data_IF_908466829224
#
_entry.id   IF_908466829224
#
_cell.length_a   1.000
_cell.length_b   1.000
_cell.length_c   1.000
_cell.angle_alpha   90.00
_cell.angle_beta   90.00
_cell.angle_gamma   90.00
#
_symmetry.space_group_name_H-M   'P 1'
#
loop_
_entity.id
_entity.type
_entity.pdbx_description
1 polymer ?
#
# COMPACT_ATOMS: atom_id res chain seq x y z
N UNK A 1 19.42 7.37 -34.26
CA UNK A 1 17.88 7.65 -33.48
C UNK A 1 17.15 6.36 -32.82
N UNK A 2 17.45 6.53 -31.89
CA UNK A 2 16.90 4.93 -30.93
C UNK A 2 15.59 5.50 -30.26
N UNK A 3 14.43 4.45 -30.83
CA UNK A 3 13.47 4.22 -30.22
C UNK A 3 13.85 3.68 -29.07
N UNK A 4 12.89 4.23 -28.24
CA UNK A 4 12.90 4.18 -26.57
C UNK A 4 12.16 2.87 -26.24
N UNK A 5 13.28 1.41 -26.51
CA UNK A 5 12.84 0.30 -25.58
C UNK A 5 11.65 0.24 -24.64
N UNK A 6 10.78 -0.52 -24.89
CA UNK A 6 9.45 -1.05 -24.59
C UNK A 6 10.30 -1.97 -23.09
N UNK A 7 10.79 -1.73 -22.00
CA UNK A 7 11.55 -2.17 -21.00
C UNK A 7 10.37 -2.68 -20.18
N UNK A 8 9.51 -3.55 -20.45
CA UNK A 8 9.72 -4.98 -19.71
C UNK A 8 10.38 -5.18 -18.50
N UNK A 9 10.05 -5.03 -17.20
CA UNK A 9 10.74 -5.70 -15.82
C UNK A 9 12.05 -6.60 -16.13
N UNK A 10 13.04 -5.78 -15.84
CA UNK A 10 14.45 -5.96 -15.98
C UNK A 10 14.63 -7.25 -14.75
N UNK A 11 14.38 -9.04 -14.68
CA UNK A 11 15.00 -9.53 -13.91
C UNK A 11 16.28 -9.63 -13.46
N UNK A 12 17.18 -9.11 -13.49
CA UNK A 12 18.40 -9.13 -13.11
C UNK A 12 18.90 -8.44 -11.67
N UNK A 13 18.83 -9.79 -10.88
CA UNK A 13 18.73 -9.61 -9.53
C UNK A 13 17.85 -9.57 -8.70
N UNK A 14 16.92 -10.89 -8.83
CA UNK A 14 15.49 -11.37 -8.12
C UNK A 14 16.26 -12.26 -7.14
N UNK A 15 16.07 -12.01 -5.44
CA UNK A 15 16.24 -12.74 -4.49
C UNK A 15 15.27 -13.65 -4.41
N UNK A 16 13.95 -13.72 -5.20
CA UNK A 16 13.08 -14.37 -5.22
C UNK A 16 13.21 -15.51 -6.19
N UNK A 17 13.14 -17.02 -5.27
CA UNK A 17 12.93 -18.08 -6.33
C UNK A 17 11.75 -18.60 -6.09
N UNK A 18 11.12 -19.26 -7.30
CA UNK A 18 9.43 -19.35 -7.96
C UNK A 18 9.35 -20.83 -6.65
N UNK A 19 10.14 -21.07 -5.50
CA UNK A 19 9.97 -22.45 -4.50
C UNK A 19 10.49 -21.90 -3.29
N UNK A 20 9.91 -22.19 -3.01
CA UNK A 20 10.43 -21.92 -1.28
C UNK A 20 11.00 -23.67 -0.75
N UNK A 21 11.83 -22.94 0.51
CA UNK A 21 12.56 -24.07 1.65
C UNK A 21 11.75 -24.91 1.91
N UNK A 22 11.99 -26.42 2.11
CA UNK A 22 11.22 -27.00 3.44
C UNK A 22 11.75 -26.62 5.24
N UNK A 23 12.78 -26.05 4.75
CA UNK A 23 13.67 -25.34 6.04
C UNK A 23 12.71 -24.01 6.46
N UNK A 24 11.85 -23.50 6.57
CA UNK A 24 11.26 -22.29 6.61
C UNK A 24 9.84 -22.71 7.91
N UNK A 25 9.56 -22.11 8.44
CA UNK A 25 8.43 -22.18 9.86
C UNK A 25 7.53 -22.33 9.31
N UNK A 26 6.67 -23.47 9.29
CA UNK A 26 5.10 -23.42 9.02
C UNK A 26 4.41 -21.68 9.50
N UNK A 27 3.72 -21.25 8.75
CA UNK A 27 3.06 -19.63 9.03
C UNK A 27 1.71 -19.95 8.43
N UNK A 28 0.76 -19.90 9.68
CA UNK A 28 -0.72 -19.95 9.56
C UNK A 28 -1.13 -18.23 9.06
N UNK A 29 -1.53 -18.27 7.71
CA UNK A 29 -2.22 -17.12 7.40
C UNK A 29 -3.39 -16.81 7.34
N UNK A 30 -3.41 -16.05 7.88
CA UNK A 30 -4.93 -14.86 8.81
C UNK A 30 -5.34 -14.33 7.82
N UNK A 31 -6.56 -14.45 7.48
CA UNK A 31 -7.71 -13.62 6.50
C UNK A 31 -6.99 -12.19 6.33
N UNK A 32 -6.72 -11.59 5.28
CA UNK A 32 -6.25 -9.91 5.27
C UNK A 32 -7.66 -9.61 5.00
N UNK A 33 -8.01 -8.37 5.99
CA UNK A 33 -8.85 -7.46 6.19
C UNK A 33 -9.33 -5.97 5.69
N UNK A 34 -10.38 -5.36 5.69
CA UNK A 34 -10.00 -3.61 4.90
C UNK A 34 -9.22 -3.19 6.37
N UNK A 35 -9.59 -3.67 7.57
CA UNK A 35 -9.11 -3.29 8.96
C UNK A 35 -7.87 -3.29 9.40
N UNK A 36 -6.91 -4.47 8.81
CA UNK A 36 -5.62 -4.47 8.52
C UNK A 36 -5.13 -3.40 7.09
N UNK A 37 -5.56 -3.67 6.69
CA UNK A 37 -5.33 -2.10 5.74
C UNK A 37 -5.00 -1.34 5.94
N UNK A 38 -6.21 -0.64 6.74
CA UNK A 38 -5.95 1.06 7.32
C UNK A 38 -5.34 1.03 8.49
N UNK A 39 -4.51 -0.05 9.39
CA UNK A 39 -4.00 -0.02 10.74
C UNK A 39 -2.56 0.35 9.70
N UNK A 40 -1.95 -1.02 8.75
CA UNK A 40 -1.31 -0.58 8.23
C UNK A 40 -0.66 0.81 7.71
N UNK A 41 -1.66 1.46 6.80
CA UNK A 41 -1.48 2.45 6.23
C UNK A 41 -1.87 3.95 7.23
N UNK A 42 -1.98 3.93 8.02
CA UNK A 42 -3.13 5.38 8.60
C UNK A 42 -2.89 5.05 9.96
N UNK A 43 -2.72 4.24 10.72
CA UNK A 43 -2.71 4.25 12.30
C UNK A 43 -1.57 4.91 12.47
N UNK A 44 -0.59 4.57 12.20
CA UNK A 44 0.67 5.30 12.49
C UNK A 44 1.01 6.49 12.39
N UNK A 45 0.01 7.61 11.65
CA UNK A 45 0.35 8.90 11.14
C UNK A 45 -0.76 9.18 12.31
N UNK A 46 -1.95 8.62 12.13
CA UNK A 46 -3.21 8.90 13.18
C UNK A 46 -2.84 8.92 14.59
N UNK A 47 -2.26 8.19 15.22
CA UNK A 47 -1.30 8.17 16.55
C UNK A 47 -0.55 9.02 16.29
N UNK A 48 0.27 10.04 16.17
CA UNK A 48 0.61 10.83 16.08
C UNK A 48 0.04 12.00 15.71
N UNK A 49 -0.66 12.06 14.96
CA UNK A 49 -1.59 13.27 15.03
C UNK A 49 -2.41 13.80 16.17
N UNK A 50 -2.53 12.28 16.83
CA UNK A 50 -3.32 12.39 18.10
C UNK A 50 -2.76 13.08 19.59
N UNK A 51 -1.25 12.23 19.59
CA UNK A 51 -0.22 12.86 20.00
C UNK A 51 0.19 14.08 20.28
N UNK A 52 -0.06 14.82 19.34
CA UNK A 52 0.75 16.19 18.77
C UNK A 52 -0.28 17.36 18.79
N UNK A 53 -1.50 16.73 19.07
CA UNK A 53 -3.00 17.70 18.74
C UNK A 53 -3.45 18.40 17.23
N UNK A 54 -2.86 17.39 16.73
CA UNK A 54 -3.06 18.12 15.20
C UNK A 54 -4.37 17.30 14.77
N UNK A 55 -5.51 17.40 15.46
CA UNK A 55 -6.55 16.36 15.25
C UNK A 55 -7.50 17.94 15.43
N UNK A 56 -8.92 18.27 14.37
CA UNK A 56 -9.73 19.12 14.38
C UNK A 56 -10.88 18.72 15.63
N UNK A 57 -12.09 19.19 16.05
CA UNK A 57 -13.32 18.98 16.68
C UNK A 57 -14.12 17.48 16.22
N UNK A 58 -14.01 17.70 15.34
CA UNK A 58 -14.09 16.58 14.75
C UNK A 58 -13.37 15.09 14.34
N UNK A 59 -12.09 15.54 14.79
CA UNK A 59 -11.37 14.34 14.93
C UNK A 59 -10.40 14.35 13.57
N UNK A 60 -10.42 14.93 12.03
CA UNK A 60 -9.89 15.01 11.34
C UNK A 60 -8.73 15.09 11.16
N UNK A 61 -7.51 14.90 10.97
CA UNK A 61 -6.31 15.63 10.54
C UNK A 61 -6.20 17.12 10.18
N UNK A 62 -5.47 17.81 11.25
CA UNK A 62 -5.21 19.06 9.99
C UNK A 62 -4.12 18.96 8.98
N UNK A 63 -3.67 18.39 9.17
CA UNK A 63 -2.51 18.26 8.23
C UNK A 63 -2.79 16.80 7.34
N UNK A 64 -3.94 16.51 6.42
CA UNK A 64 -3.92 15.13 5.94
C UNK A 64 -3.02 14.79 5.18
N UNK A 65 -2.64 13.17 4.84
CA UNK A 65 -1.62 12.88 3.73
C UNK A 65 -2.48 12.81 2.62
N UNK A 66 -1.55 12.83 1.76
CA UNK A 66 -2.35 12.44 0.05
C UNK A 66 -3.33 11.69 -0.05
N UNK A 67 -2.85 10.25 0.30
CA UNK A 67 -3.71 9.18 0.47
C UNK A 67 -5.33 9.47 1.66
N UNK A 68 -4.92 10.86 2.47
CA UNK A 68 -6.19 10.47 3.31
C UNK A 68 -7.10 11.59 2.64
N UNK A 69 -6.26 12.79 1.56
CA UNK A 69 -7.38 13.42 1.09
C UNK A 69 -8.04 13.36 -0.09
N UNK A 70 -7.69 12.19 -0.65
CA UNK A 70 -8.29 11.79 -2.00
C UNK A 70 -9.77 10.93 -1.67
N UNK A 71 -10.34 11.58 -3.03
CA UNK A 71 -11.71 11.32 -2.77
C UNK A 71 -12.37 9.50 -3.47
N UNK A 72 -13.45 9.47 -2.58
CA UNK A 72 -14.08 7.96 -3.26
C UNK A 72 -13.52 7.49 -4.47
N UNK A 73 -14.09 8.56 -5.44
CA UNK A 73 -14.04 8.43 -6.81
C UNK A 73 -12.36 8.22 -7.47
N UNK A 74 -11.43 9.54 -6.82
CA UNK A 74 -10.06 9.20 -7.09
C UNK A 74 -9.69 7.94 -6.74
N UNK A 75 -9.65 7.85 -5.38
CA UNK A 75 -9.28 6.32 -4.79
C UNK A 75 -9.65 4.90 -5.36
N UNK A 76 -10.99 5.10 -6.01
CA UNK A 76 -11.19 3.97 -7.08
C UNK A 76 -10.26 4.01 -8.59
N UNK A 77 -10.37 4.81 -9.28
CA UNK A 77 -9.65 5.09 -10.46
C UNK A 77 -7.60 4.54 -9.78
N UNK A 78 -7.67 5.46 -9.02
CA UNK A 78 -6.06 4.46 -8.55
C UNK A 78 -6.32 3.02 -8.34
N UNK A 79 -6.89 2.67 -7.41
CA UNK A 79 -7.29 1.32 -7.23
C UNK A 79 -7.42 0.52 -8.39
N UNK A 80 -8.04 1.11 -9.98
CA UNK A 80 -8.14 0.55 -10.98
C UNK A 80 -7.39 0.71 -11.79
N UNK A 81 -5.94 1.24 -11.97
CA UNK A 81 -5.05 1.52 -12.74
C UNK A 81 -4.42 0.20 -13.42
N UNK A 82 -4.02 0.07 -13.95
CA UNK A 82 -2.62 -0.60 -14.62
C UNK A 82 -1.68 -1.01 -14.03
N UNK A 83 -0.88 -2.05 -13.13
CA UNK A 83 -0.26 -2.49 -12.42
C UNK A 83 -0.93 -2.34 -10.96
N UNK A 84 -2.33 -2.06 -10.35
CA UNK A 84 -2.21 -2.29 -9.18
C UNK A 84 -2.45 -3.71 -9.01
N UNK A 85 -2.71 -3.76 -7.83
CA UNK A 85 -3.07 -5.38 -6.89
C UNK A 85 -4.42 -5.80 -7.57
N UNK A 86 -5.46 -5.04 -7.93
CA UNK A 86 -7.34 -5.48 -8.33
C UNK A 86 -7.07 -6.23 -9.75
N UNK A 87 -5.72 -5.96 -9.96
CA UNK A 87 -5.59 -6.69 -11.63
C UNK A 87 -4.24 -6.96 -12.02
N UNK A 88 -3.94 -8.40 -11.23
CA UNK A 88 -2.90 -9.43 -11.55
C UNK A 88 -3.37 -10.32 -12.75
#
# INVERSE_FOLDING_TARGET
>A
MDTPSERGRDFHSNELKPYVSYRTADIEQEKFTAEHLFYAAYYKKLKKDFEEGKLDEDGNSLEPSPEEKMDAEEAWKKARSTGSDLFG
#
